data_IF_816177271650
#
_entry.id   IF_816177271650
#
_cell.length_a   1.000
_cell.length_b   1.000
_cell.length_c   1.000
_cell.angle_alpha   90.00
_cell.angle_beta   90.00
_cell.angle_gamma   90.00
#
_symmetry.space_group_name_H-M   'P 1'
#
loop_
_entity.id
_entity.type
_entity.pdbx_description
1 polymer ?
#
# COMPACT_ATOMS: atom_id res chain seq x y z
N UNK A 1 -16.63 13.43 -7.81
CA UNK A 1 -16.45 12.51 -6.47
C UNK A 1 -15.44 11.66 -7.01
N UNK A 2 -13.97 11.60 -6.37
CA UNK A 2 -13.06 11.09 -6.92
C UNK A 2 -13.02 9.76 -6.85
N UNK A 3 -12.54 9.06 -8.19
CA UNK A 3 -13.07 7.26 -8.13
C UNK A 3 -11.83 6.29 -7.72
N UNK A 4 -12.41 5.00 -6.71
CA UNK A 4 -11.64 4.59 -6.49
C UNK A 4 -10.99 3.64 -7.41
N UNK A 5 -9.48 3.70 -7.04
CA UNK A 5 -8.12 2.96 -8.18
C UNK A 5 -8.97 1.53 -7.97
N UNK A 6 -8.99 1.37 -9.41
CA UNK A 6 -9.68 -0.48 -9.20
C UNK A 6 -8.40 -1.33 -9.08
N UNK A 7 -8.77 -2.48 -8.27
CA UNK A 7 -8.42 -3.43 -7.66
C UNK A 7 -7.21 -3.76 -9.16
N UNK A 8 -6.22 -4.37 -8.70
CA UNK A 8 -4.98 -4.76 -9.39
C UNK A 8 -5.38 -6.18 -10.23
N UNK A 9 -5.94 -7.34 -9.09
CA UNK A 9 -6.28 -8.08 -9.33
C UNK A 9 -7.59 -8.80 -8.66
N UNK A 10 -8.50 -9.12 -8.66
CA UNK A 10 -9.14 -10.24 -7.46
C UNK A 10 -8.71 -11.53 -6.64
N UNK A 11 -9.37 -11.77 -6.04
CA UNK A 11 -9.06 -13.54 -5.34
C UNK A 11 -9.72 -14.07 -6.47
N UNK A 12 -8.96 -15.42 -6.96
CA UNK A 12 -9.61 -16.79 -7.61
C UNK A 12 -10.82 -17.39 -7.09
N UNK A 13 -11.05 -17.01 -6.23
CA UNK A 13 -12.02 -18.11 -4.82
C UNK A 13 -12.99 -17.04 -4.37
N UNK A 14 -12.71 -15.82 -4.14
CA UNK A 14 -14.02 -14.48 -3.85
C UNK A 14 -13.75 -13.43 -4.53
N UNK A 15 -14.77 -12.74 -5.48
CA UNK A 15 -14.72 -11.81 -6.11
C UNK A 15 -14.88 -10.95 -5.52
N UNK A 16 -15.01 -10.38 -4.40
CA UNK A 16 -15.35 -9.36 -3.26
C UNK A 16 -14.07 -8.96 -2.77
N UNK A 17 -12.93 -9.84 -3.21
CA UNK A 17 -11.76 -9.31 -2.55
C UNK A 17 -10.81 -8.91 -3.60
N UNK A 18 -9.94 -7.63 -3.42
CA UNK A 18 -9.30 -7.18 -4.79
C UNK A 18 -7.49 -6.87 -4.29
N UNK A 19 -6.85 -7.17 -4.54
CA UNK A 19 -5.63 -6.55 -4.02
C UNK A 19 -5.26 -5.03 -4.93
N UNK A 20 -5.06 -4.38 -4.00
CA UNK A 20 -4.47 -2.83 -4.39
C UNK A 20 -2.97 -2.69 -4.76
N UNK A 21 -2.48 -2.36 -5.96
CA UNK A 21 -1.22 -1.99 -6.17
C UNK A 21 -1.20 -0.90 -6.69
N UNK A 22 -0.96 0.31 -5.84
CA UNK A 22 -0.61 2.32 -6.32
C UNK A 22 0.14 2.29 -7.37
N UNK A 23 1.37 0.95 -7.39
CA UNK A 23 2.08 0.79 -8.22
C UNK A 23 2.06 -0.40 -9.05
N UNK A 24 1.32 -1.33 -10.35
CA UNK A 24 1.18 -2.56 -10.75
C UNK A 24 2.62 -2.64 -11.04
N UNK A 25 3.26 -1.77 -11.84
CA UNK A 25 4.25 -2.12 -12.65
C UNK A 25 5.80 -2.78 -11.44
N UNK A 26 5.72 -2.10 -10.15
CA UNK A 26 6.65 -2.30 -9.02
C UNK A 26 6.14 -3.93 -8.16
N UNK A 27 4.92 -4.47 -8.36
CA UNK A 27 4.43 -5.35 -7.92
C UNK A 27 5.56 -6.57 -7.53
N UNK A 28 6.30 -6.79 -8.52
CA UNK A 28 7.38 -8.19 -8.44
C UNK A 28 8.38 -7.84 -7.23
N UNK A 29 8.78 -6.78 -6.90
CA UNK A 29 9.41 -6.09 -5.82
C UNK A 29 9.04 -6.26 -4.54
N UNK A 30 7.28 -6.59 -4.23
CA UNK A 30 7.30 -6.77 -3.00
C UNK A 30 6.44 -7.93 -2.56
N UNK A 31 6.86 -8.70 -1.48
CA UNK A 31 6.01 -10.29 -1.70
C UNK A 31 4.92 -10.06 -0.90
N UNK A 32 3.99 -8.30 -0.34
CA UNK A 32 2.61 -8.15 -0.11
C UNK A 32 2.39 -6.91 -0.91
N UNK A 33 0.94 -6.84 -1.00
CA UNK A 33 0.09 -5.95 -1.67
C UNK A 33 0.03 -4.56 -0.10
N UNK A 34 0.19 -3.68 -0.92
CA UNK A 34 0.56 -2.12 -0.10
C UNK A 34 -1.52 -2.52 0.71
N UNK A 35 -2.31 -2.96 0.14
CA UNK A 35 -3.51 -2.99 0.58
C UNK A 35 -4.70 -4.14 -0.18
N UNK A 36 -5.43 -4.60 0.50
CA UNK A 36 -6.46 -5.53 0.44
C UNK A 36 -7.73 -5.03 0.80
N UNK A 37 -8.78 -4.79 -0.05
CA UNK A 37 -10.50 -4.22 -0.15
C UNK A 37 -11.06 -5.80 -0.26
N UNK A 38 -12.11 -4.92 0.32
CA UNK A 38 -13.52 -6.08 0.50
C UNK A 38 -13.91 -5.24 0.28
N UNK A 39 -14.80 -5.43 -0.67
CA UNK A 39 -16.28 -4.83 -1.54
C UNK A 39 -17.55 -5.23 -0.42
N UNK A 40 -18.27 -4.48 -0.78
CA UNK A 40 -19.90 -4.45 0.01
C UNK A 40 -20.04 -6.10 0.03
N UNK A 41 -20.48 -6.54 1.72
CA UNK A 41 -21.25 -5.29 2.35
C UNK A 41 -20.00 -4.54 3.07
N UNK A 42 -18.90 -5.29 3.80
CA UNK A 42 -18.44 -5.19 4.37
C UNK A 42 -17.21 -3.94 4.41
N UNK A 43 -17.05 -3.76 3.04
CA UNK A 43 -16.52 -2.01 2.25
C UNK A 43 -15.51 -1.74 3.91
N UNK A 44 -14.44 -2.53 3.55
CA UNK A 44 -13.15 -2.59 4.19
C UNK A 44 -11.74 -2.19 3.45
N UNK A 45 -11.16 -1.79 3.83
CA UNK A 45 -9.52 -1.26 3.16
C UNK A 45 -8.94 -1.82 4.81
N UNK A 46 -7.94 -3.47 4.04
CA UNK A 46 -6.76 -3.82 5.06
C UNK A 46 -5.74 -3.44 4.71
N UNK A 47 -4.70 -2.41 5.57
CA UNK A 47 -3.40 -1.73 4.91
C UNK A 47 -2.55 -2.32 5.25
N UNK A 48 -1.26 -2.74 4.66
CA UNK A 48 -0.05 -3.37 4.88
C UNK A 48 0.65 -2.40 5.87
N UNK A 49 1.48 -3.09 6.92
CA UNK A 49 2.94 -2.15 7.91
C UNK A 49 3.23 -0.83 6.99
N UNK A 50 2.96 -0.23 7.36
CA UNK A 50 4.18 1.06 6.77
C UNK A 50 5.10 1.29 7.68
N UNK A 51 6.25 2.03 7.57
CA UNK A 51 7.61 1.88 7.62
C UNK A 51 8.25 3.24 7.39
N UNK A 52 8.98 4.07 7.59
CA UNK A 52 9.63 4.95 7.01
C UNK A 52 10.59 4.54 5.43
N UNK A 53 10.33 2.97 5.25
CA UNK A 53 10.92 3.00 3.81
C UNK A 53 10.21 3.39 2.56
N UNK A 54 10.36 3.56 1.49
CA UNK A 54 9.51 3.76 0.65
C UNK A 54 8.59 3.07 0.19
N UNK A 55 7.11 3.38 0.09
CA UNK A 55 6.27 2.21 -0.04
C UNK A 55 6.76 0.83 -0.74
N UNK A 56 7.43 0.76 -2.08
CA UNK A 56 7.67 -0.05 -2.85
C UNK A 56 9.06 -0.12 -3.21
N UNK A 57 9.89 -1.18 -2.32
CA UNK A 57 11.36 -1.23 -2.37
C UNK A 57 11.82 -2.93 -3.08
N UNK A 58 13.00 -3.20 -2.83
CA UNK A 58 13.87 -4.06 -3.22
C UNK A 58 13.49 -5.37 -2.06
N UNK A 59 12.85 -6.26 -3.00
CA UNK A 59 13.33 -7.45 -1.56
C UNK A 59 13.55 -8.70 -2.18
N UNK A 60 15.17 -9.05 -2.12
CA UNK A 60 15.78 -8.63 -0.78
C UNK A 60 16.14 -7.49 -1.11
N UNK A 61 16.11 -6.68 0.22
CA UNK A 61 16.44 -5.21 0.55
C UNK A 61 17.59 -4.71 0.10
N UNK A 62 17.82 -3.59 -0.57
CA UNK A 62 18.66 -3.13 -1.12
C UNK A 62 19.23 -1.86 0.21
N UNK A 63 20.50 -1.93 0.52
CA UNK A 63 20.74 -1.26 2.22
C UNK A 63 20.33 0.40 1.64
N UNK A 64 20.87 0.76 0.29
CA UNK A 64 20.90 2.54 -0.10
C UNK A 64 19.39 2.76 -0.24
N UNK A 65 18.24 1.68 -0.61
CA UNK A 65 16.66 2.53 -0.01
C UNK A 65 16.30 2.67 1.01
N UNK A 66 16.80 2.21 2.21
CA UNK A 66 16.46 2.08 3.59
C UNK A 66 17.60 3.22 4.36
N UNK A 67 17.56 4.39 3.66
CA UNK A 67 18.04 5.76 4.73
C UNK A 67 16.95 6.74 5.05
N UNK A 68 16.92 5.97 6.37
CA UNK A 68 16.04 6.76 7.37
C UNK A 68 16.61 7.86 8.01
N UNK A 69 15.55 8.63 8.41
CA UNK A 69 16.23 9.65 9.53
C UNK A 69 16.28 9.05 11.16
N UNK A 70 16.95 9.95 11.99
CA UNK A 70 17.57 9.07 13.07
C UNK A 70 16.30 9.69 14.17
N UNK A 71 15.64 10.56 13.93
CA UNK A 71 14.36 11.22 14.14
C UNK A 71 13.11 10.81 14.33
N UNK A 72 12.35 10.30 15.70
CA UNK A 72 11.00 9.25 15.18
C UNK A 72 9.72 10.34 15.05
N UNK A 73 9.49 11.88 14.91
CA UNK A 73 8.98 12.19 14.20
C UNK A 73 9.09 12.31 13.11
N UNK A 74 9.98 12.29 12.39
CA UNK A 74 10.21 12.04 10.81
C UNK A 74 10.19 11.05 10.31
N UNK A 75 10.18 9.93 10.81
CA UNK A 75 9.70 8.50 10.63
C UNK A 75 8.81 8.31 10.68
N UNK A 76 7.50 8.35 11.56
CA UNK A 76 6.07 8.97 11.91
C UNK A 76 5.91 9.48 10.37
N UNK A 77 6.28 10.28 10.16
CA UNK A 77 5.60 11.42 9.55
C UNK A 77 6.16 10.54 7.64
N UNK A 78 6.83 9.87 7.56
CA UNK A 78 7.14 9.45 6.49
C UNK A 78 6.12 7.71 6.37
N UNK A 79 5.76 7.09 7.11
CA UNK A 79 5.48 6.49 7.58
C UNK A 79 3.81 6.48 6.99
N UNK A 80 3.23 7.59 7.93
CA UNK A 80 2.26 8.46 7.46
C UNK A 80 1.44 8.48 5.98
N UNK A 81 2.75 9.46 5.07
CA UNK A 81 2.40 9.38 3.80
C UNK A 81 3.00 8.38 3.27
N UNK A 82 3.29 7.04 3.34
CA UNK A 82 2.79 5.89 2.38
C UNK A 82 1.56 5.54 2.45
N UNK A 83 1.25 5.73 4.73
CA UNK A 83 -0.54 5.04 4.23
C UNK A 83 -1.18 6.56 3.48
N UNK A 84 -1.04 7.48 3.30
CA UNK A 84 -1.38 8.45 2.65
C UNK A 84 -1.49 8.40 1.22
N UNK A 85 -0.92 7.72 0.67
CA UNK A 85 -0.48 7.50 -0.76
C UNK A 85 -1.81 6.27 -1.01
N UNK A 86 -1.26 5.23 -0.22
CA UNK A 86 -2.32 4.41 -0.49
C UNK A 86 -4.32 4.33 -0.46
N UNK A 87 -4.56 5.25 0.80
CA UNK A 87 -5.55 6.13 0.88
C UNK A 87 -5.90 7.03 -0.37
N UNK A 88 -5.13 7.73 -0.74
CA UNK A 88 -5.49 8.75 -2.08
C UNK A 88 -5.84 7.54 -3.46
N UNK A 89 -5.19 6.76 -3.36
CA UNK A 89 -5.18 6.11 -4.47
C UNK A 89 -6.67 5.21 -4.70
N UNK A 90 -6.93 5.00 -3.18
CA UNK A 90 -8.70 4.51 -3.39
C UNK A 90 -9.91 5.83 -2.80
N UNK A 91 -9.38 6.79 -2.94
CA UNK A 91 -10.06 7.94 -2.67
C UNK A 91 -10.99 7.88 -0.75
N UNK A 92 -9.88 7.76 -0.37
CA UNK A 92 -10.12 7.96 1.14
C UNK A 92 -9.49 8.74 1.96
N UNK A 93 -9.40 8.69 3.20
CA UNK A 93 -8.81 9.58 3.69
C UNK A 93 -7.97 9.26 4.96
#
# INVERSE_FOLDING_TARGET
>A
MTERGPAYRSSPSNPSLGEIQTRPERVKDMPYAPAIRVAPPGELLFISGATPSPLYHSHPHELHEHQHPVGIAEQTRLAMENIKTILDHQALT
#
